data_IF_293964690755
#
_entry.id   IF_293964690755
#
_cell.length_a   1.000
_cell.length_b   1.000
_cell.length_c   1.000
_cell.angle_alpha   90.00
_cell.angle_beta   90.00
_cell.angle_gamma   90.00
#
_symmetry.space_group_name_H-M   'P 1'
#
loop_
_entity.id
_entity.type
_entity.pdbx_description
1 polymer ?
#
# COMPACT_ATOMS: atom_id res chain seq x y z
N UNK A 1 23.34 -54.88 -10.24
CA UNK A 1 22.74 -53.47 -10.52
C UNK A 1 21.21 -53.30 -9.51
N UNK A 2 21.27 -52.02 -8.56
CA UNK A 2 20.31 -51.51 -8.21
C UNK A 2 19.81 -50.25 -8.73
N UNK A 3 18.62 -50.51 -9.52
CA UNK A 3 18.58 -48.92 -10.05
C UNK A 3 17.55 -48.10 -8.90
N UNK A 4 18.15 -46.81 -8.71
CA UNK A 4 17.51 -45.79 -7.86
C UNK A 4 15.95 -45.74 -8.15
N UNK A 5 14.81 -45.88 -7.95
CA UNK A 5 13.61 -45.38 -8.17
C UNK A 5 13.57 -44.09 -7.40
N UNK A 6 13.66 -42.80 -8.34
CA UNK A 6 13.50 -41.75 -8.10
C UNK A 6 11.64 -41.73 -7.80
N UNK A 7 11.56 -41.27 -6.67
CA UNK A 7 10.47 -40.87 -6.09
C UNK A 7 10.16 -39.36 -6.48
N UNK A 8 9.08 -39.61 -7.53
CA UNK A 8 8.46 -38.15 -8.36
C UNK A 8 7.49 -37.77 -7.21
N UNK A 9 7.96 -36.33 -6.98
CA UNK A 9 7.39 -35.50 -5.28
C UNK A 9 6.02 -35.05 -6.30
N UNK A 10 5.04 -35.65 -5.53
CA UNK A 10 3.89 -34.84 -6.24
C UNK A 10 3.40 -33.72 -5.31
N UNK A 11 3.82 -32.57 -7.16
CA UNK A 11 2.96 -31.46 -6.35
C UNK A 11 1.77 -31.35 -6.22
N UNK A 12 1.30 -30.88 -4.75
CA UNK A 12 -0.19 -30.67 -4.55
C UNK A 12 -0.52 -29.05 -4.40
N UNK A 13 -1.60 -28.79 -5.51
CA UNK A 13 -2.07 -28.00 -6.09
C UNK A 13 -2.83 -27.54 -5.15
N UNK A 14 -2.56 -26.29 -4.02
CA UNK A 14 -3.78 -26.15 -3.37
C UNK A 14 -3.94 -24.33 -3.43
N UNK A 15 -5.57 -24.60 -3.62
CA UNK A 15 -5.54 -22.89 -3.53
C UNK A 15 -5.75 -22.06 -1.77
N UNK A 16 -4.60 -20.70 -1.98
CA UNK A 16 -4.45 -20.58 -0.60
C UNK A 16 -5.16 -19.15 -0.92
N UNK A 17 -6.05 -18.46 0.27
CA UNK A 17 -6.32 -16.84 0.46
C UNK A 17 -5.14 -15.83 0.16
N UNK A 18 -5.55 -14.66 0.17
CA UNK A 18 -4.71 -13.95 0.06
C UNK A 18 -3.41 -13.91 1.78
N UNK A 19 -4.31 -13.99 2.72
CA UNK A 19 -3.63 -13.97 3.97
C UNK A 19 -2.64 -14.99 4.59
N UNK A 20 -2.84 -15.89 4.47
CA UNK A 20 -2.09 -17.31 4.49
C UNK A 20 -1.08 -17.13 3.37
N UNK A 21 -1.20 -16.78 1.91
CA UNK A 21 0.15 -16.87 1.21
C UNK A 21 0.56 -15.14 1.60
N UNK A 22 0.22 -14.56 2.42
CA UNK A 22 1.06 -13.31 3.01
C UNK A 22 1.56 -13.72 3.86
N UNK A 23 1.44 -14.70 4.87
CA UNK A 23 2.48 -15.32 5.72
C UNK A 23 3.42 -16.15 5.37
N UNK A 24 3.08 -17.02 4.61
CA UNK A 24 3.99 -18.13 3.23
C UNK A 24 5.04 -16.95 2.94
N UNK A 25 5.22 -15.30 2.52
CA UNK A 25 5.79 -15.21 2.12
C UNK A 25 6.78 -13.72 3.22
N UNK A 26 6.28 -14.01 4.70
CA UNK A 26 6.38 -13.23 5.53
C UNK A 26 5.98 -11.70 5.04
N UNK A 27 4.23 -11.59 4.62
CA UNK A 27 3.92 -10.09 4.61
C UNK A 27 2.91 -10.05 5.13
N UNK A 28 3.00 -9.28 6.65
CA UNK A 28 1.32 -9.80 7.71
C UNK A 28 0.49 -8.88 6.54
N UNK A 29 -0.45 -9.46 6.13
CA UNK A 29 -1.43 -9.29 5.41
C UNK A 29 -2.95 -9.20 6.11
N UNK A 30 -3.86 -8.55 6.19
CA UNK A 30 -5.06 -8.73 6.35
C UNK A 30 -6.45 -8.37 5.28
N UNK A 31 -7.54 -9.36 4.64
CA UNK A 31 -8.25 -8.93 3.57
C UNK A 31 -9.06 -8.61 3.93
N UNK A 32 -9.69 -7.27 4.29
CA UNK A 32 -10.98 -6.40 4.67
C UNK A 32 -11.74 -6.73 3.53
N UNK A 33 -13.66 -6.54 3.51
CA UNK A 33 -14.72 -6.24 2.88
C UNK A 33 -14.32 -4.96 2.92
N UNK A 34 -14.56 -4.59 0.95
CA UNK A 34 -14.61 -3.35 0.76
C UNK A 34 -16.03 -2.42 1.40
N UNK A 35 -17.26 -3.55 1.06
CA UNK A 35 -18.01 -3.02 1.89
C UNK A 35 -18.59 -2.74 3.27
N UNK A 36 -17.78 -3.31 3.69
CA UNK A 36 -17.47 -3.45 5.76
C UNK A 36 -16.68 -1.81 6.24
N UNK A 37 -16.28 -0.73 5.15
CA UNK A 37 -15.45 0.13 5.64
C UNK A 37 -16.20 1.74 5.61
N UNK A 38 -16.82 1.94 5.21
CA UNK A 38 -17.87 3.42 5.13
C UNK A 38 -19.26 2.97 5.70
N UNK A 39 -19.85 2.63 6.56
CA UNK A 39 -21.24 3.18 6.58
C UNK A 39 -21.17 4.66 6.80
N UNK A 40 -21.36 5.74 6.04
CA UNK A 40 -21.51 7.12 6.50
C UNK A 40 -23.01 7.33 7.53
N UNK A 41 -22.49 7.29 8.77
CA UNK A 41 -24.08 7.66 9.64
C UNK A 41 -24.22 9.29 9.10
N UNK A 42 -25.08 9.14 8.22
CA UNK A 42 -25.83 10.52 8.24
C UNK A 42 -27.21 10.61 9.14
N UNK A 43 -27.05 11.65 9.94
CA UNK A 43 -28.58 11.86 10.69
C UNK A 43 -28.95 12.97 10.02
N UNK A 44 -29.94 12.35 8.99
CA UNK A 44 -31.06 13.36 8.79
C UNK A 44 -31.95 13.52 10.06
N UNK A 45 -31.89 15.42 10.54
CA UNK A 45 -32.79 15.52 11.39
C UNK A 45 -34.15 15.80 10.48
N UNK A 46 -35.06 15.20 10.84
CA UNK A 46 -36.19 15.40 9.90
C UNK A 46 -37.38 16.09 11.33
N UNK A 47 -37.93 16.61 10.83
CA UNK A 47 -38.24 17.74 11.62
C UNK A 47 -39.91 17.88 11.13
N UNK A 48 -40.94 17.08 11.56
CA UNK A 48 -42.25 17.36 10.95
C UNK A 48 -42.83 18.30 11.63
N UNK A 49 -43.43 19.37 10.87
CA UNK A 49 -44.51 20.29 11.56
C UNK A 49 -45.41 19.93 11.35
N UNK A 50 -46.52 19.36 12.25
CA UNK A 50 -48.23 19.42 11.99
C UNK A 50 -48.54 20.75 12.20
N UNK A 51 -49.31 21.27 10.66
CA UNK A 51 -50.48 22.43 10.55
C UNK A 51 -51.41 21.97 10.74
N UNK A 52 -52.80 21.50 11.70
CA UNK A 52 -53.92 21.57 11.78
C UNK A 52 -54.05 22.47 13.36
N UNK A 53 -55.35 23.88 12.75
CA UNK A 53 -55.39 24.19 13.94
C UNK A 53 -55.65 23.73 15.37
N UNK A 54 -55.25 23.99 16.58
CA UNK A 54 -55.56 23.67 17.67
C UNK A 54 -54.03 22.85 18.52
N UNK A 55 -53.61 23.26 19.37
CA UNK A 55 -52.89 22.85 20.67
C UNK A 55 -51.42 22.39 19.84
N UNK A 56 -50.28 22.94 20.79
CA UNK A 56 -48.78 22.69 20.17
C UNK A 56 -48.10 21.52 20.57
N UNK A 57 -48.14 20.49 19.93
CA UNK A 57 -47.32 18.85 20.35
C UNK A 57 -45.85 19.74 19.82
N UNK A 58 -45.05 19.50 21.29
CA UNK A 58 -43.55 19.40 20.93
C UNK A 58 -42.89 18.36 19.79
N UNK A 59 -42.39 18.79 18.86
CA UNK A 59 -41.70 18.14 17.70
C UNK A 59 -40.87 17.32 17.95
N UNK A 60 -41.50 15.86 17.56
CA UNK A 60 -40.61 14.70 18.04
C UNK A 60 -39.82 14.71 16.82
N UNK A 61 -38.26 14.45 17.40
CA UNK A 61 -36.91 14.60 16.48
C UNK A 61 -36.47 13.14 16.25
N UNK A 62 -37.30 12.71 15.44
CA UNK A 62 -36.68 11.22 14.78
C UNK A 62 -35.14 11.14 14.35
N UNK A 63 -34.52 10.57 14.56
CA UNK A 63 -32.84 10.38 13.87
C UNK A 63 -33.45 8.75 13.13
N UNK A 64 -33.42 9.31 11.99
CA UNK A 64 -33.66 8.27 10.47
C UNK A 64 -31.70 7.53 10.45
N UNK A 65 -31.07 6.62 10.54
CA UNK A 65 -30.09 5.93 10.27
C UNK A 65 -30.10 5.86 8.87
N UNK A 66 -29.50 6.52 8.01
CA UNK A 66 -29.35 5.91 6.29
C UNK A 66 -27.70 5.51 6.34
N UNK A 67 -27.83 4.39 5.71
CA UNK A 67 -26.98 3.41 5.29
C UNK A 67 -26.55 3.66 4.10
N UNK A 68 -25.74 4.53 3.87
CA UNK A 68 -25.23 4.48 2.32
C UNK A 68 -24.16 3.28 2.14
N UNK A 69 -24.22 2.98 0.83
CA UNK A 69 -23.16 1.89 0.19
C UNK A 69 -22.21 3.00 -0.27
N UNK A 70 -20.77 2.86 -0.46
CA UNK A 70 -19.80 3.71 -1.09
C UNK A 70 -18.89 2.58 -2.55
N UNK A 71 -19.06 3.20 -3.40
CA UNK A 71 -18.37 2.74 -4.31
C UNK A 71 -17.57 2.97 -4.62
N UNK A 72 -16.53 1.80 -5.03
CA UNK A 72 -15.23 1.86 -5.30
C UNK A 72 -14.78 2.47 -6.34
N UNK A 73 -15.34 2.78 -7.39
CA UNK A 73 -15.27 3.53 -8.34
C UNK A 73 -16.37 5.46 -8.59
N UNK A 74 -16.76 5.59 -7.49
CA UNK A 74 -17.00 7.06 -7.44
C UNK A 74 -16.06 7.65 -6.87
N UNK A 75 -15.36 8.22 -8.31
CA UNK A 75 -14.44 9.29 -8.22
C UNK A 75 -14.32 10.56 -6.58
N UNK A 76 -15.24 10.37 -6.48
CA UNK A 76 -15.35 11.56 -4.87
C UNK A 76 -15.19 10.97 -3.97
N UNK A 77 -15.20 9.54 -3.35
CA UNK A 77 -14.55 8.76 -2.39
C UNK A 77 -13.78 7.75 -2.95
N UNK A 78 -12.78 7.67 -2.17
CA UNK A 78 -10.94 7.31 -2.54
C UNK A 78 -11.04 6.10 -3.13
N UNK A 79 -10.75 5.77 -3.78
CA UNK A 79 -10.03 3.85 -4.03
C UNK A 79 -9.12 3.99 -2.52
N UNK A 80 -9.69 2.43 -1.83
CA UNK A 80 -9.24 2.79 -0.51
C UNK A 80 -7.91 1.58 -1.19
N UNK A 81 -6.95 2.12 -1.32
CA UNK A 81 -5.38 1.79 -1.28
C UNK A 81 -4.82 1.39 -0.06
N UNK A 82 -4.18 -0.22 -0.44
CA UNK A 82 -3.65 -0.39 0.67
C UNK A 82 -2.81 0.10 1.69
N UNK A 83 -3.01 -0.20 2.95
CA UNK A 83 -2.46 0.65 3.95
C UNK A 83 -1.83 -0.04 4.94
N UNK A 84 -1.07 0.50 6.08
CA UNK A 84 -0.22 -0.14 7.14
C UNK A 84 -1.59 0.25 8.46
N UNK A 85 -2.16 -0.33 9.26
CA UNK A 85 -2.08 -0.56 10.29
C UNK A 85 -2.13 -1.19 11.45
N UNK A 86 -1.20 -1.15 12.47
CA UNK A 86 -1.34 -2.11 13.61
C UNK A 86 0.00 -3.12 13.27
N UNK A 87 0.92 -2.69 11.93
CA UNK A 87 1.85 -3.60 12.27
C UNK A 87 1.36 -4.60 11.08
N UNK A 88 -0.04 -4.61 10.01
CA UNK A 88 -0.57 -5.54 9.00
C UNK A 88 -1.03 -4.62 8.21
N UNK A 89 -0.78 -4.81 6.84
CA UNK A 89 -1.33 -4.52 5.86
C UNK A 89 -2.47 -5.14 5.70
N UNK A 90 -3.05 -3.95 5.50
CA UNK A 90 -4.69 -3.90 5.43
C UNK A 90 -5.07 -3.36 3.62
N UNK A 91 -5.57 -4.53 2.95
CA UNK A 91 -6.23 -4.22 1.67
C UNK A 91 -7.24 -4.56 1.90
N UNK A 92 -8.54 -4.51 0.69
CA UNK A 92 -9.87 -4.58 0.41
C UNK A 92 -10.60 -5.36 -0.51
N UNK A 93 -11.16 -6.19 -0.49
CA UNK A 93 -11.34 -6.71 -1.61
C UNK A 93 -13.16 -6.71 -1.26
N UNK A 94 -14.29 -6.67 -2.89
CA UNK A 94 -15.36 -6.58 -2.75
C UNK A 94 -16.35 -6.09 -3.45
N UNK A 95 -17.32 -6.59 -3.87
CA UNK A 95 -18.21 -5.98 -5.15
C UNK A 95 -18.92 -4.82 -4.16
N UNK A 96 -18.98 -3.41 -5.66
CA UNK A 96 -19.82 -2.64 -5.25
C UNK A 96 -21.19 -2.52 -4.63
N UNK A 97 -21.92 -2.38 -3.69
CA UNK A 97 -23.29 -2.77 -3.05
C UNK A 97 -24.10 -1.50 -3.67
N UNK A 98 -23.50 -0.61 -4.52
CA UNK A 98 -24.42 0.51 -4.91
C UNK A 98 -25.60 0.12 -5.74
N UNK A 99 -26.87 0.03 -5.09
CA UNK A 99 -28.19 -0.07 -6.07
C UNK A 99 -28.36 1.38 -6.21
N UNK A 100 -27.96 1.62 -7.55
CA UNK A 100 -28.82 3.04 -8.28
C UNK A 100 -29.93 3.06 -8.55
N UNK A 101 -30.90 4.13 -8.92
CA UNK A 101 -32.32 3.91 -9.73
C UNK A 101 -31.74 3.75 -11.12
N UNK A 102 -30.82 3.62 -11.48
CA UNK A 102 -31.07 3.68 -13.30
C UNK A 102 -29.75 2.58 -13.71
N UNK A 103 -28.84 1.67 -12.55
CA UNK A 103 -27.99 1.05 -12.92
C UNK A 103 -27.26 0.04 -12.19
N UNK A 104 -26.89 -1.28 -12.63
CA UNK A 104 -26.30 -2.27 -11.72
C UNK A 104 -24.78 -1.29 -12.10
N UNK A 105 -24.07 -1.07 -10.78
CA UNK A 105 -23.14 -0.77 -10.83
C UNK A 105 -22.15 -2.13 -10.78
N UNK A 106 -21.62 -2.71 -11.87
CA UNK A 106 -21.08 -3.53 -12.26
C UNK A 106 -19.23 -3.86 -11.65
N UNK A 107 -19.10 -2.70 -10.75
CA UNK A 107 -17.48 -2.14 -10.26
C UNK A 107 -16.85 -3.36 -9.40
N UNK A 108 -16.22 -3.70 -9.19
CA UNK A 108 -15.77 -4.15 -7.87
C UNK A 108 -13.79 -4.29 -7.31
N UNK A 109 -13.81 -3.98 -6.45
CA UNK A 109 -12.51 -4.00 -6.24
C UNK A 109 -12.07 -5.62 -5.89
N UNK A 110 -10.91 -6.01 -7.14
CA UNK A 110 -10.53 -7.57 -7.26
C UNK A 110 -9.22 -7.28 -6.90
N UNK A 111 -8.10 -8.33 -5.56
CA UNK A 111 -7.03 -8.35 -6.13
C UNK A 111 -6.36 -9.10 -6.38
N UNK A 112 -4.88 -8.87 -7.40
CA UNK A 112 -4.11 -10.05 -8.31
C UNK A 112 -3.28 -9.60 -7.70
N UNK A 113 -2.06 -10.83 -7.36
CA UNK A 113 -0.66 -11.26 -6.87
C UNK A 113 -0.13 -10.91 -8.16
N UNK A 114 0.93 -10.18 -8.34
CA UNK A 114 1.81 -10.13 -9.80
C UNK A 114 2.56 -10.81 -10.12
N UNK A 115 3.62 -10.96 -8.70
CA UNK A 115 5.00 -11.13 -8.83
C UNK A 115 4.93 -11.02 -7.26
N UNK A 116 6.27 -11.67 -7.03
CA UNK A 116 6.85 -12.71 -5.28
C UNK A 116 8.03 -12.22 -5.41
N UNK A 117 8.31 -11.72 -4.22
CA UNK A 117 9.73 -11.94 -3.77
C UNK A 117 10.51 -12.31 -2.16
N UNK A 118 11.19 -12.34 -2.18
CA UNK A 118 11.63 -12.51 -0.25
C UNK A 118 10.83 -11.23 0.45
N UNK A 119 9.81 -11.76 1.21
CA UNK A 119 9.10 -10.27 1.95
C UNK A 119 8.97 -9.36 1.38
N UNK A 120 8.12 -9.50 0.08
CA UNK A 120 7.95 -8.39 -0.62
C UNK A 120 6.82 -9.17 -2.12
N UNK A 121 5.93 -8.29 -2.09
CA UNK A 121 4.63 -8.54 -3.24
C UNK A 121 3.97 -7.65 -3.91
N UNK A 122 4.34 -7.55 -5.51
CA UNK A 122 3.89 -7.01 -6.15
C UNK A 122 2.05 -7.27 -6.51
N UNK A 123 0.95 -6.33 -5.77
CA UNK A 123 -0.07 -6.84 -6.24
C UNK A 123 -0.91 -5.51 -7.50
N UNK A 124 -2.10 -5.94 -8.53
CA UNK A 124 -2.84 -4.88 -8.68
C UNK A 124 -4.26 -4.72 -8.39
N UNK A 125 -4.94 -3.84 -8.02
CA UNK A 125 -6.11 -3.46 -7.28
C UNK A 125 -6.90 -3.05 -8.95
N UNK A 126 -7.83 -4.08 -9.50
CA UNK A 126 -8.85 -4.37 -10.24
C UNK A 126 -9.55 -3.40 -9.88
N UNK A 127 -10.36 -2.24 -10.29
CA UNK A 127 -11.74 -1.62 -10.07
C UNK A 127 -12.62 -1.75 -11.19
N UNK A 128 -12.10 -1.47 -12.53
CA UNK A 128 -13.00 -1.62 -13.38
C UNK A 128 -12.05 -2.81 -14.15
N UNK A 129 -13.03 -3.39 -15.57
CA UNK A 129 -11.99 -3.84 -16.86
C UNK A 129 -10.77 -2.73 -17.33
N UNK A 130 -10.86 -1.59 -17.04
CA UNK A 130 -10.31 -0.21 -17.49
C UNK A 130 -9.02 0.57 -16.49
N UNK A 131 -9.78 -0.01 -15.23
CA UNK A 131 -9.32 1.08 -14.27
C UNK A 131 -8.21 -0.14 -13.18
N UNK A 132 -6.91 0.18 -13.61
CA UNK A 132 -6.23 -0.75 -12.30
C UNK A 132 -5.15 0.27 -11.86
N UNK A 133 -4.64 -0.03 -10.75
CA UNK A 133 -3.73 0.36 -9.94
C UNK A 133 -2.62 -0.69 -8.98
N UNK A 134 -1.49 -0.51 -9.20
CA UNK A 134 -0.63 -1.40 -8.62
C UNK A 134 0.42 -0.94 -7.68
N UNK A 135 0.45 -1.62 -6.42
CA UNK A 135 1.03 -1.65 -5.29
C UNK A 135 1.99 -2.61 -4.65
N UNK A 136 3.54 -2.38 -4.33
CA UNK A 136 4.77 -3.43 -4.09
C UNK A 136 3.78 -3.01 -1.94
N UNK A 137 4.00 -3.98 -2.10
CA UNK A 137 3.74 -4.67 -0.33
C UNK A 137 4.72 -5.22 -0.22
N UNK A 138 5.76 -5.09 1.22
CA UNK A 138 6.29 -5.96 1.97
C UNK A 138 7.02 -5.54 2.99
N UNK A 139 7.62 -6.43 3.64
CA UNK A 139 8.30 -5.88 5.23
C UNK A 139 9.80 -5.35 5.06
N UNK A 140 10.05 -4.55 5.62
CA UNK A 140 11.68 -3.90 5.35
C UNK A 140 11.77 -3.82 7.38
N UNK A 141 12.98 -4.36 7.52
CA UNK A 141 13.66 -4.59 9.12
C UNK A 141 12.43 -5.06 10.05
N UNK A 142 11.70 -5.58 9.69
CA UNK A 142 10.16 -5.76 10.87
C UNK A 142 8.99 -5.06 10.39
N UNK A 143 9.05 -3.96 9.75
CA UNK A 143 8.33 -2.84 9.07
C UNK A 143 7.63 -3.39 8.07
N UNK A 144 6.26 -3.42 7.93
CA UNK A 144 5.67 -3.49 7.08
C UNK A 144 5.28 -2.32 6.23
N UNK A 145 5.43 -2.49 4.64
CA UNK A 145 5.31 -1.30 4.44
C UNK A 145 4.26 -1.52 2.94
N UNK A 146 3.67 -0.45 2.16
CA UNK A 146 3.29 -0.29 1.08
C UNK A 146 3.35 1.08 0.08
N UNK A 147 3.74 0.74 -1.47
CA UNK A 147 3.87 2.02 -2.18
C UNK A 147 2.69 1.85 -3.11
N UNK A 148 2.25 2.71 -3.77
CA UNK A 148 1.94 2.85 -4.95
C UNK A 148 2.73 3.31 -6.29
N UNK A 149 2.66 2.13 -7.43
CA UNK A 149 3.42 1.90 -8.62
C UNK A 149 2.85 2.59 -9.81
N UNK A 150 2.92 3.95 -9.80
CA UNK A 150 2.52 4.29 -11.10
C UNK A 150 2.61 3.47 -12.61
N UNK A 151 3.66 3.43 -12.95
CA UNK A 151 4.09 2.44 -13.93
C UNK A 151 3.07 1.02 -13.95
N UNK A 152 3.11 0.02 -14.70
CA UNK A 152 2.38 -1.63 -14.63
C UNK A 152 3.64 -2.41 -14.30
N UNK A 153 4.40 -2.30 -13.73
CA UNK A 153 5.36 -3.40 -13.32
C UNK A 153 4.85 -4.92 -13.38
N UNK A 154 5.46 -5.78 -13.69
CA UNK A 154 5.21 -7.11 -14.04
C UNK A 154 5.68 -8.05 -12.94
N UNK A 155 6.70 -7.38 -12.49
CA UNK A 155 8.07 -8.02 -11.27
C UNK A 155 8.24 -7.12 -10.40
N UNK A 156 8.08 -8.22 -9.22
CA UNK A 156 8.76 -6.96 -7.69
C UNK A 156 10.12 -6.24 -7.60
N UNK A 157 10.93 -6.78 -8.69
CA UNK A 157 12.12 -6.18 -9.49
C UNK A 157 12.09 -5.03 -10.01
N UNK A 158 11.17 -5.25 -11.42
CA UNK A 158 10.69 -3.31 -11.76
C UNK A 158 10.18 -2.62 -10.56
N UNK A 159 9.30 -3.22 -10.47
CA UNK A 159 8.72 -1.83 -9.31
C UNK A 159 9.68 -1.45 -8.23
N UNK A 160 10.94 -2.25 -7.35
CA UNK A 160 11.89 -1.38 -7.10
C UNK A 160 12.78 -1.29 -8.03
N UNK A 161 12.95 -1.15 -9.14
CA UNK A 161 14.04 -0.61 -10.52
C UNK A 161 12.97 1.06 -10.35
N UNK A 162 11.65 0.95 -10.53
CA UNK A 162 10.92 2.09 -10.69
C UNK A 162 10.87 3.05 -9.40
N UNK A 163 11.12 2.43 -8.25
CA UNK A 163 11.16 3.28 -6.90
C UNK A 163 12.46 4.33 -7.04
N UNK A 164 13.33 3.33 -7.60
CA UNK A 164 14.72 3.94 -7.70
C UNK A 164 14.54 5.26 -7.91
N UNK A 165 15.45 6.26 -7.39
CA UNK A 165 16.01 7.40 -8.16
C UNK A 165 16.71 7.71 -9.62
N UNK A 166 16.07 8.67 -10.17
CA UNK A 166 17.11 8.70 -11.82
C UNK A 166 18.70 8.74 -11.72
N UNK A 167 19.01 9.41 -10.08
CA UNK A 167 20.81 9.50 -10.25
C UNK A 167 21.09 8.85 -9.89
N UNK A 168 20.36 7.52 -8.77
CA UNK A 168 20.83 6.76 -8.74
C UNK A 168 20.92 5.30 -9.43
N UNK A 169 20.02 5.24 -10.46
CA UNK A 169 19.94 4.32 -12.02
C UNK A 169 21.42 4.44 -13.05
N UNK A 170 21.49 6.36 -12.73
CA UNK A 170 22.70 7.00 -13.90
C UNK A 170 24.10 6.33 -13.19
N UNK A 171 23.87 6.48 -12.16
CA UNK A 171 25.15 5.97 -10.77
C UNK A 171 25.16 4.35 -11.50
N UNK A 172 24.46 3.20 -11.10
CA UNK A 172 24.26 1.66 -11.43
C UNK A 172 24.81 1.84 -12.80
N UNK A 173 23.99 2.54 -13.67
CA UNK A 173 24.45 2.01 -15.49
C UNK A 173 26.02 2.62 -15.42
N UNK A 174 26.55 3.14 -14.88
CA UNK A 174 27.96 3.88 -14.92
C UNK A 174 28.67 3.00 -14.40
N UNK A 175 28.08 1.78 -13.72
CA UNK A 175 29.05 0.91 -12.80
C UNK A 175 29.67 1.24 -11.52
N UNK A 176 29.04 2.00 -11.01
CA UNK A 176 29.91 2.70 -10.01
C UNK A 176 28.95 1.46 -8.36
N UNK A 177 29.57 1.54 -7.60
CA UNK A 177 29.49 0.94 -6.15
C UNK A 177 28.75 1.21 -5.47
N UNK A 178 27.23 1.67 -6.21
CA UNK A 178 25.91 2.16 -5.47
C UNK A 178 25.39 1.15 -3.93
N UNK A 179 25.64 1.61 -2.97
CA UNK A 179 25.51 1.47 -1.63
C UNK A 179 24.03 1.77 -1.08
N UNK A 180 23.06 0.48 -1.01
CA UNK A 180 21.28 0.80 0.47
C UNK A 180 21.41 0.40 1.61
N UNK A 181 20.52 1.28 1.87
CA UNK A 181 20.43 0.89 3.17
C UNK A 181 18.94 1.75 3.70
N UNK A 182 17.95 0.50 3.92
CA UNK A 182 16.53 1.10 3.42
C UNK A 182 16.63 1.86 2.14
N UNK A 183 15.69 2.92 2.61
CA UNK A 183 15.07 4.28 1.43
C UNK A 183 16.96 5.14 0.91
N UNK A 184 17.84 4.79 1.77
CA UNK A 184 19.14 5.66 1.83
C UNK A 184 19.81 4.83 0.65
N UNK A 185 19.88 5.46 -0.75
CA UNK A 185 21.31 5.00 -1.81
C UNK A 185 22.37 6.36 -1.37
N UNK A 186 23.69 5.51 -1.53
CA UNK A 186 24.78 6.28 -1.31
C UNK A 186 25.74 5.86 -2.53
N UNK A 187 25.76 6.73 -3.72
CA UNK A 187 26.31 7.15 -4.41
C UNK A 187 27.89 7.29 -4.37
N UNK A 188 28.99 6.84 -4.55
CA UNK A 188 30.13 7.13 -4.39
C UNK A 188 30.73 8.58 -5.38
N UNK A 189 30.95 9.58 -4.88
CA UNK A 189 31.85 10.68 -5.36
C UNK A 189 33.14 10.89 -5.32
N UNK A 190 34.09 11.47 -6.54
CA UNK A 190 34.97 11.84 -6.34
C UNK A 190 35.73 13.32 -5.80
N UNK A 191 34.42 14.22 -5.23
CA UNK A 191 34.32 14.98 -5.05
C UNK A 191 34.58 15.24 -3.61
N UNK A 192 35.41 15.58 -2.89
CA UNK A 192 35.52 15.62 -1.44
C UNK A 192 34.33 16.50 -1.05
N UNK A 193 33.74 16.29 0.08
CA UNK A 193 32.45 16.90 0.95
C UNK A 193 32.76 18.31 1.14
N UNK A 194 32.03 19.33 0.97
CA UNK A 194 32.04 20.51 0.96
C UNK A 194 31.42 21.16 2.42
N UNK A 195 32.85 21.08 3.19
CA UNK A 195 33.03 21.79 4.82
C UNK A 195 31.77 22.80 4.68
N UNK A 196 31.16 23.10 5.52
CA UNK A 196 29.95 24.33 5.63
C UNK A 196 31.31 24.96 6.42
N UNK A 197 31.28 26.22 5.62
CA UNK A 197 32.48 27.07 6.25
C UNK A 197 32.55 27.82 7.00
N UNK A 198 31.01 27.80 8.02
CA UNK A 198 30.48 28.83 8.35
C UNK A 198 30.72 28.11 10.12
N UNK A 199 30.92 26.47 10.50
CA UNK A 199 30.63 25.92 12.07
C UNK A 199 28.96 26.17 11.84
N UNK A 200 28.47 26.47 11.02
CA UNK A 200 26.69 25.97 11.42
C UNK A 200 25.83 24.86 11.59
N UNK A 201 25.80 23.97 12.61
CA UNK A 201 24.70 23.35 12.73
C UNK A 201 24.02 23.11 12.17
N UNK A 202 23.76 22.53 11.36
CA UNK A 202 22.24 22.00 10.78
C UNK A 202 21.25 21.33 11.57
N UNK A 203 20.81 22.11 12.55
CA UNK A 203 19.79 21.72 12.97
C UNK A 203 19.34 20.35 12.96
N UNK A 204 19.39 19.52 13.33
CA UNK A 204 18.69 17.81 13.29
C UNK A 204 19.75 17.34 12.12
N UNK A 205 20.85 17.82 12.11
CA UNK A 205 22.05 16.49 11.33
C UNK A 205 22.64 16.08 12.23
N UNK A 206 23.06 14.32 11.64
CA UNK A 206 23.53 13.15 12.48
C UNK A 206 24.62 13.89 13.31
N UNK A 207 24.80 13.46 14.83
CA UNK A 207 26.40 13.63 15.27
C UNK A 207 27.58 13.39 14.87
N UNK A 208 27.21 12.24 13.76
CA UNK A 208 28.21 11.59 13.13
C UNK A 208 29.36 12.70 12.27
N UNK A 209 28.31 13.43 11.59
CA UNK A 209 28.56 14.37 10.47
C UNK A 209 29.22 15.48 11.35
N UNK A 210 28.61 16.01 12.48
CA UNK A 210 30.12 16.64 13.54
C UNK A 210 31.70 16.43 13.51
N UNK A 211 31.98 15.47 12.86
CA UNK A 211 33.54 15.04 13.23
C UNK A 211 34.04 14.00 12.28
N UNK A 212 33.49 14.61 11.04
CA UNK A 212 33.90 13.89 9.69
C UNK A 212 34.21 12.34 9.77
N UNK A 213 33.76 11.34 10.58
CA UNK A 213 34.09 10.04 10.76
C UNK A 213 33.45 9.32 9.30
N UNK A 214 32.27 9.86 9.27
CA UNK A 214 31.52 9.33 8.12
C UNK A 214 32.16 9.25 6.76
N UNK A 215 33.25 10.43 6.30
CA UNK A 215 33.21 10.10 4.90
C UNK A 215 34.38 9.60 4.54
N UNK A 216 35.71 9.05 5.11
CA UNK A 216 36.88 8.50 5.12
C UNK A 216 36.47 6.79 5.79
N UNK A 217 36.78 6.39 5.12
CA UNK A 217 37.33 4.72 5.58
C UNK A 217 36.66 4.28 6.57
N UNK A 218 35.19 4.79 7.05
CA UNK A 218 34.46 3.89 7.70
C UNK A 218 33.54 2.78 7.21
N UNK A 219 34.14 1.64 7.57
CA UNK A 219 33.48 0.15 7.09
C UNK A 219 31.98 0.67 7.59
N UNK A 220 30.90 0.10 6.30
CA UNK A 220 29.37 0.71 7.29
C UNK A 220 29.51 -1.15 7.04
N UNK A 221 29.38 -1.53 7.97
CA UNK A 221 29.02 -2.36 8.81
C UNK A 221 27.07 -2.86 8.72
#
# INVERSE_FOLDING_TARGET
>A
MVTELKTRERVEIRRLNLEEFGEMVGVPIKVRPWWGSIRRRFSTVLMQVRIDGLESEEPEVGRKEHLTWECPADGRNRKKAPEVQDGVIIVWEGQCGYKGAYDKHTHAQTIEVKSVAHQAMLISLRLSETARSYFLLGVDGGSPFVVQVTKRPQTVDEAFQWLMPKKVKEAVIQGLDVKRQGDWFFIPTSREPRLHNAGINVPWSSPGLKTNKLYKGAALV
#
